data_IF_607529273517
#
_entry.id   IF_607529273517
#
_cell.length_a   1.000
_cell.length_b   1.000
_cell.length_c   1.000
_cell.angle_alpha   90.00
_cell.angle_beta   90.00
_cell.angle_gamma   90.00
#
_symmetry.space_group_name_H-M   'P 1'
#
loop_
_entity.id
_entity.type
_entity.pdbx_description
1 polymer ?
#
# COMPACT_ATOMS: atom_id res chain seq x y z
N UNK A 1 10.86 1.12 10.17
CA UNK A 1 9.49 1.75 10.11
C UNK A 1 9.58 2.61 8.90
N UNK A 2 9.71 2.76 7.75
CA UNK A 2 9.10 3.20 6.50
C UNK A 2 8.52 3.00 5.68
N UNK A 3 8.14 3.53 4.62
CA UNK A 3 7.76 2.66 3.25
C UNK A 3 8.72 1.99 2.50
N UNK A 4 8.92 1.13 2.88
CA UNK A 4 9.74 -0.08 1.57
C UNK A 4 9.86 0.01 0.55
N UNK A 5 11.27 -0.26 -0.50
CA UNK A 5 11.34 -0.62 -1.65
C UNK A 5 10.31 -1.66 -1.76
N UNK A 6 9.88 -1.80 -3.37
CA UNK A 6 9.63 -3.09 -3.72
C UNK A 6 10.51 -4.20 -4.84
N UNK A 7 11.47 -3.57 -5.49
CA UNK A 7 12.64 -3.88 -6.14
C UNK A 7 13.83 -4.14 -5.90
N UNK A 8 14.34 -4.14 -4.65
CA UNK A 8 15.73 -4.10 -4.74
C UNK A 8 15.81 -4.98 -2.81
N UNK A 9 14.89 -5.05 -1.81
CA UNK A 9 15.19 -5.62 -0.52
C UNK A 9 14.56 -7.00 -1.05
N UNK A 10 14.75 -7.74 0.07
CA UNK A 10 14.73 -9.18 0.28
C UNK A 10 14.01 -9.29 1.32
N UNK A 11 12.61 -10.68 1.07
CA UNK A 11 11.20 -10.49 0.96
C UNK A 11 11.20 -10.74 2.98
N UNK A 12 12.41 -10.98 3.50
CA UNK A 12 12.81 -11.23 5.01
C UNK A 12 12.78 -9.63 5.42
N UNK A 13 13.51 -8.72 5.13
CA UNK A 13 13.93 -7.43 5.67
C UNK A 13 12.26 -6.47 5.13
N UNK A 14 11.79 -7.27 4.37
CA UNK A 14 10.35 -6.23 4.42
C UNK A 14 9.22 -6.84 5.26
N UNK A 15 9.40 -8.49 5.71
CA UNK A 15 8.30 -8.65 6.83
C UNK A 15 8.99 -8.62 8.22
N UNK A 16 10.06 -8.28 8.40
CA UNK A 16 10.87 -7.27 10.10
C UNK A 16 10.49 -6.36 9.64
N UNK A 17 10.72 -5.34 9.21
CA UNK A 17 10.25 -4.18 9.14
C UNK A 17 8.39 -3.98 9.10
N UNK A 18 7.58 -4.79 8.65
CA UNK A 18 6.35 -4.89 8.69
C UNK A 18 6.02 -4.98 10.18
N UNK A 19 6.50 -5.99 10.52
CA UNK A 19 6.30 -6.60 11.79
C UNK A 19 6.25 -5.72 12.98
N UNK A 20 7.58 -5.21 12.97
CA UNK A 20 8.34 -3.76 13.97
C UNK A 20 7.06 -3.15 14.29
N UNK A 21 6.92 -2.43 13.11
CA UNK A 21 5.75 -1.13 12.69
C UNK A 21 4.26 -2.01 13.64
N UNK A 22 3.82 -2.95 13.15
CA UNK A 22 2.86 -3.29 13.20
C UNK A 22 2.51 -3.71 15.41
N UNK A 23 4.01 -4.19 15.24
CA UNK A 23 4.17 -4.62 16.78
C UNK A 23 3.88 -3.43 17.57
N UNK A 24 4.76 -1.98 17.30
CA UNK A 24 5.03 -0.60 17.96
C UNK A 24 3.46 -0.03 18.17
N UNK A 25 2.39 -0.44 16.55
CA UNK A 25 1.35 0.49 17.01
C UNK A 25 0.15 -0.33 17.73
N UNK A 26 0.26 -1.78 17.44
CA UNK A 26 -0.33 -2.59 18.77
C UNK A 26 -0.38 -2.18 19.85
N UNK A 27 0.88 -1.87 20.31
CA UNK A 27 1.33 -1.87 22.02
C UNK A 27 0.69 -0.57 22.36
N UNK A 28 1.63 0.55 21.37
CA UNK A 28 0.72 1.97 21.89
C UNK A 28 -0.98 2.48 21.90
N UNK A 29 -1.48 1.92 20.48
CA UNK A 29 -2.32 2.07 20.24
C UNK A 29 -3.89 0.91 20.18
N UNK A 30 -3.65 -0.33 20.54
CA UNK A 30 -4.12 -1.20 20.40
C UNK A 30 -4.76 -1.44 18.78
N UNK A 31 -4.07 -1.05 18.19
CA UNK A 31 -4.93 -1.36 16.56
C UNK A 31 -4.00 -1.95 16.17
N UNK A 32 -4.82 -2.61 15.21
CA UNK A 32 -4.16 -3.57 13.91
C UNK A 32 -3.95 -2.89 12.26
N UNK A 33 -3.76 -2.48 11.84
CA UNK A 33 -3.41 -1.45 10.52
C UNK A 33 -4.55 -2.92 9.20
N UNK A 34 -5.21 -2.38 8.16
CA UNK A 34 -6.20 -3.60 7.79
C UNK A 34 -5.53 -3.04 6.30
N UNK A 35 -4.66 -1.52 5.73
CA UNK A 35 -4.79 -1.29 4.40
C UNK A 35 -3.37 -0.89 4.65
N UNK A 36 -2.92 -1.03 3.51
CA UNK A 36 -1.45 -1.25 3.27
C UNK A 36 -1.30 0.45 2.31
N UNK A 37 -0.01 1.01 2.49
CA UNK A 37 -0.43 2.28 1.37
C UNK A 37 1.43 2.49 1.27
N UNK A 38 1.17 2.10 0.12
CA UNK A 38 2.58 2.60 -0.78
C UNK A 38 2.79 2.94 -1.90
N UNK A 39 2.55 4.68 -1.63
CA UNK A 39 2.14 5.46 -2.85
C UNK A 39 3.59 5.82 -3.88
N UNK A 40 4.97 5.68 -2.99
CA UNK A 40 6.14 6.00 -3.75
C UNK A 40 7.55 5.00 -4.46
N UNK A 41 7.33 3.94 -3.91
CA UNK A 41 7.44 2.63 -4.69
C UNK A 41 7.75 2.67 -6.32
N UNK A 42 8.88 2.74 -6.56
CA UNK A 42 9.28 2.74 -8.08
C UNK A 42 8.71 1.18 -8.59
N UNK A 43 7.50 0.77 -8.67
CA UNK A 43 7.40 -0.43 -9.53
C UNK A 43 6.63 -1.45 -8.05
N UNK A 44 6.06 -2.22 -8.61
CA UNK A 44 5.23 -2.71 -7.38
C UNK A 44 5.70 -4.40 -7.62
N UNK A 45 5.72 -5.19 -6.41
CA UNK A 45 6.08 -6.62 -6.73
C UNK A 45 5.04 -7.80 -6.64
N UNK A 46 4.89 -8.61 -7.14
CA UNK A 46 3.88 -10.09 -6.62
C UNK A 46 4.01 -10.54 -4.96
N UNK A 47 5.19 -10.14 -4.80
CA UNK A 47 5.79 -10.80 -3.35
C UNK A 47 4.60 -9.72 -2.58
N UNK A 48 5.21 -8.23 -2.77
CA UNK A 48 4.19 -7.35 -2.06
C UNK A 48 2.70 -7.65 -1.71
N UNK A 49 1.63 -8.16 -3.15
CA UNK A 49 0.75 -8.31 -2.81
C UNK A 49 -0.03 -9.48 -2.06
N UNK A 50 0.89 -10.46 -2.46
CA UNK A 50 0.71 -12.14 -1.58
C UNK A 50 0.92 -11.59 -0.60
N UNK A 51 2.09 -11.55 0.06
CA UNK A 51 3.13 -11.75 1.15
C UNK A 51 2.37 -11.09 2.39
N UNK A 52 2.61 -9.14 1.76
CA UNK A 52 2.17 -8.41 2.91
C UNK A 52 0.43 -7.65 2.46
N UNK A 53 0.19 -8.34 1.64
CA UNK A 53 -1.20 -7.89 1.39
C UNK A 53 -2.10 -9.10 1.91
N UNK A 54 -2.38 -9.97 1.36
CA UNK A 54 -3.03 -10.96 1.88
C UNK A 54 -2.26 -12.14 3.35
N UNK A 55 -1.64 -12.32 3.73
CA UNK A 55 -1.11 -13.17 4.59
C UNK A 55 -0.40 -12.47 5.84
N UNK A 56 -0.48 -11.10 5.92
CA UNK A 56 -0.23 -10.06 6.81
C UNK A 56 -1.65 -9.63 7.31
N UNK A 57 -2.62 -9.88 6.44
CA UNK A 57 -4.30 -9.79 7.09
C UNK A 57 -4.57 -8.31 6.69
N UNK A 58 -3.87 -8.03 5.81
CA UNK A 58 -4.56 -6.77 4.67
C UNK A 58 -6.06 -6.79 3.78
N UNK A 59 -6.83 -6.06 3.65
CA UNK A 59 -8.35 -6.09 2.84
C UNK A 59 -7.24 -5.19 1.76
N UNK A 60 -7.14 -4.14 1.66
CA UNK A 60 -6.62 -3.41 0.93
C UNK A 60 -5.42 -2.90 0.47
N UNK A 61 -4.97 -2.79 -0.72
CA UNK A 61 -3.06 -2.07 -0.81
C UNK A 61 -3.98 -0.72 -1.72
N UNK A 62 -3.25 0.01 -1.83
CA UNK A 62 -3.15 1.26 -1.92
C UNK A 62 -1.70 1.93 -2.71
N UNK A 63 -1.22 2.01 -4.10
CA UNK A 63 -0.31 2.83 -4.59
C UNK A 63 0.02 3.95 -5.44
N UNK A 64 0.58 4.49 -6.00
CA UNK A 64 0.37 5.21 -6.59
C UNK A 64 1.23 5.59 -7.79
N UNK A 65 2.31 4.67 -8.29
CA UNK A 65 2.94 4.62 -9.20
C UNK A 65 3.24 3.52 -9.90
N UNK A 66 2.58 3.69 -11.21
CA UNK A 66 2.34 2.63 -12.25
C UNK A 66 3.12 3.09 -13.69
N UNK A 67 3.33 2.63 -14.66
CA UNK A 67 3.29 2.70 -16.47
C UNK A 67 2.28 3.59 -16.57
N UNK A 68 3.01 4.44 -17.61
CA UNK A 68 1.52 5.42 -17.94
C UNK A 68 1.10 4.85 -19.06
N UNK A 69 1.60 4.35 -19.50
CA UNK A 69 0.39 3.69 -20.34
C UNK A 69 -0.53 2.37 -20.28
N UNK A 70 0.04 1.84 -19.03
CA UNK A 70 -1.12 1.06 -17.86
C UNK A 70 -1.75 1.87 -17.08
N UNK A 71 -1.41 3.61 -16.99
CA UNK A 71 -2.78 3.90 -16.30
C UNK A 71 -3.50 4.70 -17.07
N UNK A 72 -3.12 5.01 -18.44
CA UNK A 72 -3.86 5.25 -19.08
C UNK A 72 -4.93 4.37 -19.85
N UNK A 73 -4.33 3.12 -20.02
CA UNK A 73 -5.64 2.16 -20.36
C UNK A 73 -6.47 1.81 -19.26
N UNK A 74 -6.30 1.41 -18.45
CA UNK A 74 -6.97 1.28 -16.78
C UNK A 74 -7.98 2.65 -16.64
N UNK A 75 -7.62 3.87 -17.08
CA UNK A 75 -8.17 4.93 -16.85
C UNK A 75 -9.53 4.80 -17.80
N UNK A 76 -9.20 4.30 -18.93
CA UNK A 76 -10.30 4.40 -19.79
C UNK A 76 -11.46 3.40 -19.75
N UNK A 77 -10.62 1.96 -19.55
CA UNK A 77 -11.31 0.62 -19.02
C UNK A 77 -11.87 0.97 -17.88
N UNK A 78 -12.55 1.36 -17.29
CA UNK A 78 -12.63 2.03 -15.53
C UNK A 78 -11.92 0.56 -14.70
N UNK A 79 -10.68 0.20 -14.50
CA UNK A 79 -10.21 -0.98 -13.84
C UNK A 79 -9.38 -0.31 -13.13
N UNK A 80 -9.34 0.69 -12.50
CA UNK A 80 -8.21 1.07 -11.77
C UNK A 80 -8.57 0.59 -10.52
N UNK A 81 -9.43 -0.01 -10.19
CA UNK A 81 -9.65 -0.82 -9.05
C UNK A 81 -10.17 -2.38 -9.27
N UNK A 82 -8.98 -3.46 -8.89
CA UNK A 82 -9.03 -4.77 -9.37
C UNK A 82 -8.64 -5.53 -7.85
N UNK A 83 -8.94 -6.69 -8.30
CA UNK A 83 -7.77 -7.68 -7.31
C UNK A 83 -7.12 -8.12 -7.92
N UNK A 84 -5.74 -8.41 -7.01
CA UNK A 84 -4.48 -8.51 -7.27
C UNK A 84 -4.33 -10.31 -7.00
N UNK A 85 -4.07 -11.58 -7.82
CA UNK A 85 -3.66 -12.56 -7.49
C UNK A 85 -2.36 -12.18 -7.24
N UNK A 86 -1.52 -12.29 -7.02
CA UNK A 86 0.32 -12.28 -6.04
C UNK A 86 0.52 -13.33 -6.64
N UNK A 87 0.19 -14.83 -6.24
CA UNK A 87 0.50 -15.83 -6.19
C UNK A 87 0.30 -16.82 -7.33
N UNK A 88 0.77 -17.16 -8.07
CA UNK A 88 -0.02 -18.94 -8.98
C UNK A 88 -0.35 -19.58 -8.08
N UNK A 89 0.80 -19.78 -6.97
CA UNK A 89 0.10 -20.94 -6.61
C UNK A 89 -0.68 -21.08 -5.11
N UNK A 90 -1.29 -20.01 -4.47
CA UNK A 90 -2.10 -19.46 -3.64
C UNK A 90 -3.31 -19.05 -3.76
N UNK A 91 -3.05 -18.91 -5.44
CA UNK A 91 -4.83 -18.65 -6.14
C UNK A 91 -5.38 -17.49 -5.63
N UNK A 92 -6.88 -18.31 -4.83
CA UNK A 92 -8.03 -17.23 -4.43
C UNK A 92 -7.40 -16.76 -2.72
N UNK A 93 -6.63 -17.72 -2.42
CA UNK A 93 -6.24 -17.54 -0.82
C UNK A 93 -5.62 -16.46 -0.60
N UNK A 94 -4.40 -16.00 -1.61
CA UNK A 94 -3.78 -14.89 -1.72
C UNK A 94 -4.39 -13.62 -2.72
N UNK A 95 -5.95 -13.43 -1.97
CA UNK A 95 -6.09 -12.33 -3.15
C UNK A 95 -6.46 -10.90 -1.80
N UNK A 96 -5.96 -9.90 -2.64
CA UNK A 96 -5.76 -8.91 -2.09
C UNK A 96 -6.69 -7.73 -3.01
N UNK A 97 -7.51 -6.69 -2.40
CA UNK A 97 -8.31 -5.93 -3.04
C UNK A 97 -7.04 -4.75 -3.21
N UNK A 98 -7.30 -4.23 -4.62
CA UNK A 98 -6.32 -3.24 -4.65
C UNK A 98 -6.92 -1.90 -5.77
N UNK A 99 -6.21 -0.79 -4.90
CA UNK A 99 -6.80 0.24 -5.75
C UNK A 99 -5.67 1.18 -6.00
N UNK A 100 -6.23 1.99 -7.36
CA UNK A 100 -4.60 2.93 -8.14
C UNK A 100 -5.44 4.24 -7.95
N UNK A 101 -5.41 4.71 -7.05
CA UNK A 101 -5.85 6.63 -6.98
C UNK A 101 -5.91 6.72 -5.68
N UNK A 102 -4.75 7.69 -4.83
CA UNK A 102 -5.01 8.87 -3.48
C UNK A 102 -6.21 9.55 -4.00
N UNK A 103 -6.92 9.45 -5.21
CA UNK A 103 -8.09 11.00 -5.37
C UNK A 103 -9.27 10.30 -5.17
N UNK A 104 -9.42 8.20 -5.34
CA UNK A 104 -11.05 7.98 -4.37
C UNK A 104 -10.13 7.45 -3.64
N UNK A 105 -9.67 7.89 -2.55
CA UNK A 105 -9.55 7.17 -1.62
C UNK A 105 -10.17 7.93 -0.41
N UNK A 106 -10.64 9.70 -0.93
CA UNK A 106 -11.75 10.39 -0.45
C UNK A 106 -12.95 10.48 -0.16
N UNK A 107 -13.20 9.60 -1.47
CA UNK A 107 -14.83 9.36 -2.08
C UNK A 107 -14.97 8.05 -0.88
N UNK A 108 -14.28 7.09 -0.57
CA UNK A 108 -14.72 6.01 -0.35
C UNK A 108 -14.62 5.53 1.56
N UNK A 109 -13.42 6.70 2.08
CA UNK A 109 -13.38 6.31 2.82
C UNK A 109 -14.28 7.74 4.12
N UNK A 110 -14.85 8.49 3.28
CA UNK A 110 -16.37 9.85 3.51
C UNK A 110 -15.72 10.33 4.64
N UNK A 111 -14.36 10.82 4.48
CA UNK A 111 -13.77 12.00 5.08
C UNK A 111 -13.90 13.70 4.14
N UNK A 112 -14.94 13.69 4.94
CA UNK A 112 -15.40 15.34 3.76
C UNK A 112 -14.63 16.37 4.00
N UNK A 113 -14.15 16.36 4.88
CA UNK A 113 -12.52 17.36 5.59
C UNK A 113 -11.53 17.29 5.01
N UNK A 114 -11.17 18.17 3.39
CA UNK A 114 -10.04 17.79 2.35
C UNK A 114 -8.64 18.38 3.70
N UNK A 115 -8.95 18.86 4.90
CA UNK A 115 -7.53 19.55 5.21
C UNK A 115 -6.97 18.14 6.58
N UNK A 116 -8.03 17.14 7.03
CA UNK A 116 -7.58 15.83 7.65
C UNK A 116 -6.92 14.83 6.23
N UNK A 117 -6.97 14.75 5.00
CA UNK A 117 -6.32 13.75 4.03
C UNK A 117 -5.12 14.68 3.73
N UNK A 118 -5.72 15.90 3.18
CA UNK A 118 -4.01 16.72 3.40
C UNK A 118 -2.83 16.73 4.66
N UNK A 119 -3.19 16.46 5.39
CA UNK A 119 -2.54 16.34 6.79
C UNK A 119 -2.26 14.90 7.31
N UNK A 120 -2.81 14.04 6.62
CA UNK A 120 -2.49 12.32 6.75
C UNK A 120 -1.67 11.91 5.85
N UNK A 121 -1.76 12.87 4.49
CA UNK A 121 -1.22 12.70 3.58
C UNK A 121 0.40 13.25 3.45
N UNK A 122 0.10 14.17 3.73
CA UNK A 122 1.64 15.29 3.95
C UNK A 122 2.25 14.73 5.61
N UNK A 123 1.50 14.12 6.11
CA UNK A 123 2.52 13.56 7.20
C UNK A 123 3.01 12.20 6.91
N UNK A 124 2.53 11.51 6.15
CA UNK A 124 3.04 10.31 5.50
C UNK A 124 3.88 10.72 4.37
N UNK A 125 3.79 11.34 3.61
CA UNK A 125 4.32 12.32 2.31
C UNK A 125 6.07 13.13 2.79
N UNK A 126 5.74 13.29 4.53
CA UNK A 126 6.69 14.12 5.19
C UNK A 126 7.73 13.11 5.67
N UNK A 127 6.95 12.06 6.38
CA UNK A 127 7.48 11.04 6.97
C UNK A 127 8.31 9.83 5.81
N UNK A 128 7.98 10.09 4.77
CA UNK A 128 8.48 9.28 3.34
C UNK A 128 9.87 10.18 2.91
N UNK A 129 9.94 11.42 3.07
CA UNK A 129 10.90 12.48 2.03
C UNK A 129 11.98 12.72 3.31
N UNK A 130 11.64 12.41 4.49
CA UNK A 130 12.75 12.35 5.39
C UNK A 130 13.09 11.10 5.59
N UNK A 131 12.69 9.61 5.37
CA UNK A 131 13.69 8.63 4.75
C UNK A 131 14.51 8.63 3.69
N UNK A 132 14.19 9.33 2.41
CA UNK A 132 14.62 9.70 1.25
C UNK A 132 16.44 9.92 1.22
N UNK A 133 16.57 10.59 2.37
CA UNK A 133 17.47 11.22 2.55
C UNK A 133 18.44 11.26 3.35
N UNK A 134 18.68 9.54 3.74
CA UNK A 134 19.91 9.20 4.72
C UNK A 134 20.15 8.21 3.64
#
# INVERSE_FOLDING_TARGET
MCMHDEATPHYIDMIDQTTLGHRFIKQEFNQTPRIGWQIDPFGHSAVQAYLLGAEVGFDSLFFGRIDYQDRAKRKDEKTLEFVWQGSKTFGSSAQARQMLSVILVTSVIGLESRDIVAFIVYLVIFISLCCAFV
#
